data_IF_063490105434
#
_entry.id   IF_063490105434
#
_cell.length_a   1.000
_cell.length_b   1.000
_cell.length_c   1.000
_cell.angle_alpha   90.00
_cell.angle_beta   90.00
_cell.angle_gamma   90.00
#
_symmetry.space_group_name_H-M   'P 1'
#
loop_
_entity.id
_entity.type
_entity.pdbx_description
1 polymer ?
#
# COMPACT_ATOMS: atom_id res chain seq x y z
N UNK A 1 21.46 -1.00 -3.96
CA UNK A 1 21.36 -0.19 -2.87
C UNK A 1 21.55 -0.90 -1.27
N UNK A 2 22.54 -1.07 -0.33
CA UNK A 2 22.29 -1.78 0.80
C UNK A 2 21.13 -0.70 1.50
N UNK A 3 20.66 -1.70 2.00
CA UNK A 3 19.08 -1.85 2.98
C UNK A 3 19.67 -1.32 4.68
N UNK A 4 19.13 -0.19 5.21
CA UNK A 4 19.35 0.23 6.33
C UNK A 4 19.71 -0.92 7.28
N UNK A 5 20.75 -0.52 8.17
CA UNK A 5 20.87 -1.79 9.42
C UNK A 5 19.64 -2.05 10.33
N UNK A 6 19.13 -0.94 10.38
CA UNK A 6 18.10 -0.67 11.45
C UNK A 6 16.56 -2.12 10.37
N UNK A 7 16.83 -2.19 9.73
CA UNK A 7 15.38 -3.31 9.44
C UNK A 7 15.90 -4.89 9.57
N UNK A 8 14.98 -4.58 10.47
CA UNK A 8 14.55 -5.95 10.98
C UNK A 8 13.67 -6.90 9.76
N UNK A 9 14.38 -8.14 9.34
CA UNK A 9 13.74 -9.45 8.66
C UNK A 9 12.63 -10.26 9.53
N UNK A 10 11.67 -10.92 9.38
CA UNK A 10 11.17 -11.82 10.16
C UNK A 10 10.11 -12.81 8.93
N UNK A 11 9.64 -13.58 9.34
CA UNK A 11 8.89 -14.68 8.22
C UNK A 11 7.43 -15.09 8.95
N UNK A 12 7.66 -14.40 10.43
CA UNK A 12 6.63 -14.67 11.63
C UNK A 12 5.61 -13.80 11.80
N UNK A 13 4.54 -14.00 11.12
CA UNK A 13 3.48 -12.62 11.06
C UNK A 13 2.84 -11.53 12.80
N UNK A 14 3.10 -12.62 13.63
CA UNK A 14 3.06 -12.21 14.87
C UNK A 14 4.44 -11.47 15.21
N UNK A 15 5.60 -11.83 14.94
CA UNK A 15 6.51 -11.14 15.31
C UNK A 15 6.38 -9.38 14.61
N UNK A 16 6.39 -9.66 13.54
CA UNK A 16 6.07 -8.41 12.34
C UNK A 16 5.06 -7.58 12.69
N UNK A 17 4.20 -7.68 13.62
CA UNK A 17 2.96 -7.02 13.97
C UNK A 17 2.84 -6.45 15.80
N UNK A 18 3.99 -6.70 16.38
CA UNK A 18 4.06 -6.91 17.51
C UNK A 18 3.82 -5.31 18.08
N UNK A 19 4.87 -4.80 17.59
CA UNK A 19 4.86 -3.50 17.84
C UNK A 19 4.66 -2.46 17.08
N UNK A 20 4.18 -2.57 15.80
CA UNK A 20 3.97 -1.59 14.75
C UNK A 20 2.16 -1.24 14.75
N UNK A 21 2.29 0.38 14.29
CA UNK A 21 0.51 0.58 14.28
C UNK A 21 0.43 1.18 12.52
N UNK A 22 1.67 1.43 11.76
CA UNK A 22 1.25 0.85 10.42
C UNK A 22 2.40 -0.61 9.59
N UNK A 23 1.27 -1.11 8.37
CA UNK A 23 1.31 -2.06 7.83
C UNK A 23 0.88 -1.47 6.00
N UNK A 24 2.20 -1.56 5.40
CA UNK A 24 2.30 -1.38 4.45
C UNK A 24 2.36 -2.93 3.29
N UNK A 25 1.32 -3.02 2.38
CA UNK A 25 1.30 -4.02 1.60
C UNK A 25 1.71 -3.59 0.25
N UNK A 26 3.06 -4.41 0.63
CA UNK A 26 4.15 -4.12 -1.03
C UNK A 26 4.61 -5.08 -1.45
N UNK A 27 3.42 -6.21 -2.12
CA UNK A 27 3.61 -7.43 -2.62
C UNK A 27 3.01 -7.69 -4.26
N UNK A 28 3.45 -8.27 -5.03
CA UNK A 28 2.96 -8.18 -6.31
C UNK A 28 1.52 -8.89 -6.13
N UNK A 29 0.52 -8.37 -6.73
CA UNK A 29 -0.99 -8.89 -6.95
C UNK A 29 -1.21 -10.12 -6.89
N UNK A 30 -0.79 -10.75 -7.73
CA UNK A 30 -0.95 -12.14 -7.63
C UNK A 30 -0.83 -13.06 -6.32
N UNK A 31 0.42 -12.35 -5.49
CA UNK A 31 0.60 -12.67 -3.93
C UNK A 31 -0.23 -11.92 -3.18
N UNK A 32 -0.82 -11.29 -2.85
CA UNK A 32 -1.63 -10.59 -2.03
C UNK A 32 -2.03 -11.53 -1.17
N UNK A 33 -3.02 -11.77 -1.88
CA UNK A 33 -4.35 -12.84 -1.15
C UNK A 33 -3.43 -13.83 -0.07
N UNK A 34 -2.28 -14.02 -0.93
CA UNK A 34 -1.91 -15.32 0.21
C UNK A 34 -0.99 -14.74 1.19
N UNK A 35 -0.64 -13.82 0.93
CA UNK A 35 0.21 -13.04 2.19
C UNK A 35 -0.96 -12.72 2.88
N UNK A 36 -1.83 -11.48 2.91
CA UNK A 36 -2.55 -11.41 3.89
C UNK A 36 -3.44 -12.26 4.39
N UNK A 37 -3.68 -13.30 4.17
CA UNK A 37 -4.41 -14.83 4.69
C UNK A 37 -3.62 -15.08 6.07
N UNK A 38 -1.83 -14.96 5.40
CA UNK A 38 -0.73 -15.59 6.58
C UNK A 38 -0.94 -14.19 7.65
N UNK A 39 -1.51 -13.28 7.47
CA UNK A 39 -1.53 -12.04 8.68
C UNK A 39 -2.74 -11.63 9.11
N UNK A 40 -4.03 -12.93 8.93
CA UNK A 40 -5.69 -12.55 9.06
C UNK A 40 -5.37 -13.08 10.87
N UNK A 41 -6.09 -11.80 11.49
CA UNK A 41 -6.09 -11.50 12.52
C UNK A 41 -5.07 -11.19 13.32
N UNK A 42 -4.10 -11.03 12.66
CA UNK A 42 -2.41 -10.49 13.10
C UNK A 42 -2.35 -9.15 13.39
N UNK A 43 -3.22 -7.91 12.05
CA UNK A 43 -3.17 -6.89 12.07
C UNK A 43 -4.16 -6.44 13.01
N UNK A 44 -3.66 -5.31 13.99
CA UNK A 44 -4.85 -4.45 14.89
C UNK A 44 -5.75 -3.80 13.94
N UNK A 45 -7.14 -3.71 14.36
CA UNK A 45 -8.12 -3.03 13.50
C UNK A 45 -8.25 -1.45 13.68
N UNK A 46 -7.43 -1.15 14.64
CA UNK A 46 -6.51 -0.05 14.68
C UNK A 46 -5.47 0.89 13.73
N UNK A 47 -4.57 -0.33 13.35
CA UNK A 47 -3.44 -0.02 12.63
C UNK A 47 -3.87 0.73 11.49
N UNK A 48 -2.57 1.67 11.09
CA UNK A 48 -2.75 1.93 9.96
C UNK A 48 -2.76 1.03 8.85
N UNK A 49 -3.67 0.41 7.66
CA UNK A 49 -3.22 -0.09 6.38
C UNK A 49 -3.13 0.56 5.05
N UNK A 50 -1.85 0.06 4.32
CA UNK A 50 -1.50 1.51 3.28
C UNK A 50 -1.32 -0.06 2.45
N UNK A 51 -2.23 -0.16 0.78
CA UNK A 51 -1.58 -1.21 -0.26
C UNK A 51 -1.17 -0.23 -1.01
N UNK A 52 0.37 -0.90 -1.37
CA UNK A 52 1.22 -0.21 -2.89
C UNK A 52 0.77 -0.72 -3.64
N UNK A 53 0.04 -2.63 -3.59
CA UNK A 53 -0.18 -3.25 -4.83
C UNK A 53 -0.68 -2.68 -5.91
N UNK A 54 -0.14 -2.87 -6.74
CA UNK A 54 -1.44 -2.12 -8.40
C UNK A 54 -1.84 -3.54 -9.01
N UNK A 55 -2.69 -3.43 -9.42
CA UNK A 55 -3.53 -4.17 -10.50
C UNK A 55 -5.14 -4.62 -9.98
N UNK A 56 -5.18 -5.62 -10.74
CA UNK A 56 -6.98 -6.18 -10.31
C UNK A 56 -6.70 -7.40 -9.88
N UNK A 57 -8.04 -7.66 -8.81
CA UNK A 57 -7.87 -9.82 -8.83
C UNK A 57 -8.11 -10.19 -9.87
N UNK A 58 -7.42 -11.50 -10.49
CA UNK A 58 -7.59 -11.95 -11.82
C UNK A 58 -9.01 -12.58 -11.90
N UNK A 59 -9.26 -13.20 -10.83
CA UNK A 59 -10.77 -13.93 -10.90
C UNK A 59 -11.93 -13.15 -10.90
N UNK A 60 -11.89 -12.17 -9.46
CA UNK A 60 -12.83 -11.71 -9.38
C UNK A 60 -13.31 -9.87 -10.04
N UNK A 61 -11.82 -9.34 -11.04
CA UNK A 61 -11.63 -8.09 -10.94
C UNK A 61 -11.69 -7.19 -9.76
N UNK A 62 -11.81 -7.28 -8.27
CA UNK A 62 -11.57 -6.50 -7.31
C UNK A 62 -11.05 -5.79 -7.08
N UNK A 63 -10.56 -4.79 -6.42
CA UNK A 63 -9.38 -3.76 -6.26
C UNK A 63 -8.52 -4.55 -5.97
N UNK A 64 -7.30 -4.46 -5.34
CA UNK A 64 -6.15 -4.76 -4.46
C UNK A 64 -6.70 -5.02 -2.82
N UNK A 65 -7.04 -3.29 -2.82
CA UNK A 65 -7.63 -3.10 -1.63
C UNK A 65 -8.62 -3.31 -0.80
N UNK A 66 -9.70 -3.56 -1.83
CA UNK A 66 -10.77 -4.74 -1.41
C UNK A 66 -10.56 -6.13 -0.85
N UNK A 67 -9.96 -6.46 -1.84
CA UNK A 67 -9.54 -8.19 -1.64
C UNK A 67 -8.36 -8.00 -0.19
N UNK A 68 -7.55 -7.40 0.13
CA UNK A 68 -7.08 -7.28 1.67
C UNK A 68 -7.88 -6.82 2.66
N UNK A 69 -8.76 -5.69 2.26
CA UNK A 69 -10.26 -5.62 3.14
C UNK A 69 -10.44 -6.77 3.69
N UNK A 70 -11.27 -7.55 2.50
CA UNK A 70 -11.87 -9.08 2.98
C UNK A 70 -11.51 -9.69 3.60
N UNK A 71 -9.89 -10.17 3.72
CA UNK A 71 -9.15 -11.18 3.84
C UNK A 71 -8.91 -10.32 5.61
N UNK A 72 -8.40 -9.26 5.30
CA UNK A 72 -7.92 -9.07 6.67
C UNK A 72 -8.77 -8.97 7.94
N UNK A 73 -9.94 -8.65 7.67
CA UNK A 73 -11.29 -7.89 8.09
C UNK A 73 -10.91 -6.60 8.65
N UNK A 74 -10.66 -5.57 8.06
CA UNK A 74 -10.25 -4.11 8.47
C UNK A 74 -11.25 -3.66 7.76
N UNK A 75 -11.34 -2.27 8.31
CA UNK A 75 -12.54 -1.83 8.24
C UNK A 75 -12.40 -0.79 6.43
N UNK A 76 -10.94 -0.51 6.91
CA UNK A 76 -10.57 0.43 5.70
C UNK A 76 -9.02 0.52 5.44
N UNK A 77 -8.75 0.01 4.18
CA UNK A 77 -7.18 0.16 3.50
C UNK A 77 -6.84 1.57 2.80
N UNK A 78 -6.13 2.46 3.30
CA UNK A 78 -5.22 3.42 2.26
C UNK A 78 -4.78 2.70 1.06
N UNK A 79 -4.67 3.42 0.03
CA UNK A 79 -4.12 3.14 -1.13
C UNK A 79 -2.82 4.44 -1.20
N UNK A 80 -1.70 4.05 -1.43
CA UNK A 80 -0.29 4.92 -1.72
C UNK A 80 -0.17 4.60 -3.65
N UNK A 81 -0.48 5.10 -4.23
CA UNK A 81 -0.40 4.81 -6.04
C UNK A 81 0.15 6.17 -6.70
N UNK A 82 0.55 5.94 -7.99
CA UNK A 82 1.34 6.85 -8.90
C UNK A 82 2.38 6.41 -9.57
N UNK A 83 3.02 7.31 -10.53
CA UNK A 83 4.00 6.95 -11.35
C UNK A 83 5.57 6.57 -11.02
N UNK A 84 5.47 5.60 -9.80
CA UNK A 84 6.77 5.21 -8.93
C UNK A 84 7.05 3.86 -9.08
N UNK A 85 8.09 4.00 -10.17
CA UNK A 85 9.07 2.78 -10.37
C UNK A 85 9.98 2.67 -9.11
N UNK A 86 10.21 1.41 -8.06
CA UNK A 86 10.76 1.11 -6.63
C UNK A 86 11.84 1.53 -6.99
N UNK A 87 12.71 1.13 -8.29
CA UNK A 87 14.35 1.95 -8.44
C UNK A 87 14.69 2.83 -8.71
N UNK A 88 13.69 3.50 -8.86
CA UNK A 88 13.66 5.26 -9.02
C UNK A 88 13.76 5.55 -7.97
N UNK A 89 12.58 5.40 -6.70
CA UNK A 89 12.33 5.62 -5.55
C UNK A 89 13.23 5.57 -4.64
N UNK A 90 14.07 4.00 -4.75
CA UNK A 90 15.45 3.82 -4.21
C UNK A 90 16.66 4.78 -4.65
N UNK A 91 16.42 5.19 -5.63
CA UNK A 91 17.76 5.90 -6.07
C UNK A 91 17.50 7.32 -5.40
N UNK A 92 16.26 7.82 -4.91
CA UNK A 92 15.81 8.81 -4.38
C UNK A 92 15.60 10.24 -5.73
N UNK A 93 15.07 9.65 -7.00
CA UNK A 93 14.54 10.42 -7.99
C UNK A 93 13.12 10.94 -7.43
N UNK A 94 13.12 12.36 -8.07
CA UNK A 94 11.98 13.01 -7.36
C UNK A 94 10.41 12.15 -7.95
N UNK A 95 9.84 11.89 -7.23
CA UNK A 95 8.49 11.06 -7.41
C UNK A 95 7.66 11.67 -6.71
N UNK A 96 6.33 11.62 -7.69
CA UNK A 96 4.85 11.90 -6.78
C UNK A 96 3.98 11.13 -6.94
N UNK A 97 3.18 10.90 -5.75
CA UNK A 97 2.04 9.93 -5.47
C UNK A 97 0.93 10.41 -4.55
N UNK A 98 -0.38 9.60 -5.12
CA UNK A 98 -1.44 10.07 -4.07
C UNK A 98 -1.85 8.97 -3.14
N UNK A 99 -1.63 8.82 -1.83
CA UNK A 99 -2.48 8.90 -0.77
C UNK A 99 -4.00 9.41 -0.66
N UNK A 100 -4.56 7.57 -0.90
CA UNK A 100 -6.20 7.98 -0.75
C UNK A 100 -6.58 6.58 -0.11
N UNK A 101 -8.08 7.31 0.39
CA UNK A 101 -8.70 6.65 1.37
C UNK A 101 -10.42 7.20 1.49
N UNK A 102 -11.50 6.51 1.57
CA UNK A 102 -12.94 7.14 1.78
C UNK A 102 -12.77 8.42 3.34
N UNK A 103 -11.56 7.92 4.10
CA UNK A 103 -11.47 8.85 5.43
C UNK A 103 -10.44 9.83 4.86
N UNK A 104 -10.80 11.00 4.76
CA UNK A 104 -9.35 11.91 4.51
C UNK A 104 -8.62 12.26 5.70
N UNK A 105 -9.08 11.58 7.13
CA UNK A 105 -8.09 11.74 7.64
C UNK A 105 -7.08 10.83 8.21
N UNK A 106 -7.39 9.72 7.11
CA UNK A 106 -6.65 8.48 6.95
C UNK A 106 -5.74 9.00 5.90
N UNK A 107 -6.29 9.69 4.62
CA UNK A 107 -5.09 9.85 3.82
C UNK A 107 -4.38 11.08 4.62
N UNK A 108 -4.69 11.90 4.78
CA UNK A 108 -3.75 12.92 5.63
C UNK A 108 -2.48 12.18 6.43
N UNK A 109 -2.97 11.18 7.33
CA UNK A 109 -1.95 10.63 8.40
C UNK A 109 -1.21 9.70 7.00
N UNK A 110 -1.50 9.05 5.72
CA UNK A 110 -0.57 8.48 5.18
C UNK A 110 0.87 9.36 4.43
N UNK A 111 -0.58 10.39 4.16
CA UNK A 111 0.50 11.90 3.15
C UNK A 111 1.59 12.24 4.14
N UNK A 112 1.26 12.04 5.77
CA UNK A 112 2.25 12.48 6.45
C UNK A 112 3.37 11.18 6.93
N UNK A 113 3.23 10.25 6.66
CA UNK A 113 4.04 9.15 7.25
C UNK A 113 5.52 9.00 5.70
N UNK A 114 4.65 9.30 4.90
CA UNK A 114 5.38 8.87 3.52
C UNK A 114 5.81 10.08 2.98
N UNK A 115 5.16 11.14 3.09
CA UNK A 115 6.06 12.80 2.39
C UNK A 115 7.28 12.91 2.87
N UNK A 116 8.29 13.36 2.04
CA UNK A 116 9.70 14.01 2.18
C UNK A 116 9.85 14.62 0.82
N UNK A 117 11.13 15.23 0.84
CA UNK A 117 12.26 16.14 0.05
C UNK A 117 11.90 15.36 -1.45
N UNK A 118 12.18 14.13 -1.27
CA UNK A 118 12.02 13.72 -2.93
C UNK A 118 10.81 13.23 -3.43
N UNK A 119 10.14 12.59 -2.59
CA UNK A 119 8.46 11.69 -2.28
C UNK A 119 7.64 12.76 -2.06
N UNK A 120 7.12 13.11 -2.81
CA UNK A 120 5.55 14.52 -3.13
C UNK A 120 4.56 13.44 -2.45
N UNK A 121 3.90 13.75 -1.49
CA UNK A 121 2.25 12.82 -1.42
C UNK A 121 0.88 13.60 -1.47
N UNK A 122 0.42 13.20 -2.26
CA UNK A 122 -1.07 14.12 -2.83
C UNK A 122 -2.13 13.12 -1.93
N UNK A 123 -3.24 14.09 -1.59
CA UNK A 123 -4.10 13.07 -0.82
C UNK A 123 -5.42 13.48 -1.87
N UNK A 124 -6.11 12.42 -1.73
CA UNK A 124 -7.62 12.01 -2.22
C UNK A 124 -8.65 10.99 -1.38
N UNK A 125 -10.00 11.57 -1.65
CA UNK A 125 -11.22 10.91 -1.13
C UNK A 125 -11.58 9.84 -2.03
N UNK A 126 -10.62 9.26 -3.04
CA UNK A 126 -11.31 8.55 -4.70
C UNK A 126 -10.26 7.46 -4.45
N UNK A 127 -9.85 6.93 -3.41
CA UNK A 127 -9.11 5.40 -3.76
C UNK A 127 -9.49 4.49 -4.41
N UNK A 128 -10.92 4.35 -4.95
CA UNK A 128 -11.30 3.56 -6.64
C UNK A 128 -10.77 4.47 -7.32
N UNK A 129 -10.31 5.81 -8.13
CA UNK A 129 -9.99 6.45 -9.40
C UNK A 129 -8.05 6.22 -8.73
N UNK A 130 -8.22 6.23 -8.07
CA UNK A 130 -6.38 6.09 -7.55
C UNK A 130 -5.99 4.58 -7.57
N UNK A 131 -6.47 4.06 -7.45
CA UNK A 131 -6.10 2.25 -7.82
C UNK A 131 -6.32 2.13 -9.49
N UNK A 132 -7.55 2.12 -9.84
CA UNK A 132 -7.60 1.90 -11.42
C UNK A 132 -7.20 2.80 -12.17
N UNK A 133 -6.26 3.93 -12.01
CA UNK A 133 -5.21 4.58 -12.25
C UNK A 133 -3.97 4.26 -12.81
N UNK A 134 -3.79 3.55 -11.60
CA UNK A 134 -2.68 2.13 -11.24
C UNK A 134 -2.41 1.45 -11.70
N UNK A 135 -3.70 0.65 -12.11
CA UNK A 135 -3.75 -0.70 -12.70
C UNK A 135 -3.99 -0.41 -14.50
N UNK A 136 -4.33 0.56 -14.73
CA UNK A 136 -4.25 0.84 -16.10
C UNK A 136 -3.10 1.92 -17.00
N UNK A 137 -2.09 2.01 -15.87
CA UNK A 137 -1.37 3.04 -16.20
C UNK A 137 -0.02 2.59 -17.75
N UNK A 138 0.05 1.62 -17.85
CA UNK A 138 0.88 1.49 -18.71
C UNK A 138 -0.35 0.75 -20.12
N UNK A 139 -1.28 0.96 -20.24
CA UNK A 139 -1.94 1.05 -21.58
C UNK A 139 -2.41 2.15 -21.80
N UNK A 140 -1.78 3.03 -20.36
CA UNK A 140 -2.01 4.67 -21.47
C UNK A 140 -0.48 5.33 -21.52
N UNK A 141 0.70 4.32 -21.28
CA UNK A 141 1.75 4.66 -22.00
C UNK A 141 2.14 4.09 -23.35
N UNK A 142 1.60 3.36 -23.92
CA UNK A 142 1.74 2.75 -25.37
C UNK A 142 1.30 3.46 -26.32
#
# INVERSE_FOLDING_TARGET
MPLPAELRWTGDPAEATEATETFVLAVPSKFLGDVCRRFQGAIRHDAITVSLTKGLCENTHCRMSELAQEILGLDQIAVLSGPSHAEEVARGILTAVVAAATDEALALRVQSLFSGPRFRVYTSTDPLGVEIGGAVKNVIAI
#
